data_IF_617158000221
#
_entry.id   IF_617158000221
#
_cell.length_a   1.000
_cell.length_b   1.000
_cell.length_c   1.000
_cell.angle_alpha   90.00
_cell.angle_beta   90.00
_cell.angle_gamma   90.00
#
_symmetry.space_group_name_H-M   'P 1'
#
loop_
_entity.id
_entity.type
_entity.pdbx_description
1 polymer ?
#
# COMPACT_ATOMS: atom_id res chain seq x y z
N UNK A 1 -36.63 -18.53 -11.88
CA UNK A 1 -35.72 -18.74 -12.99
C UNK A 1 -36.10 -16.88 -13.17
N UNK A 2 -34.77 -16.34 -12.85
CA UNK A 2 -33.94 -16.54 -14.19
C UNK A 2 -32.50 -16.16 -13.92
N UNK A 3 -31.51 -16.90 -13.21
CA UNK A 3 -29.48 -16.92 -13.90
C UNK A 3 -28.99 -16.16 -14.57
N UNK A 4 -28.10 -15.41 -14.04
CA UNK A 4 -27.33 -14.85 -15.07
C UNK A 4 -26.03 -15.38 -15.06
N UNK A 5 -24.96 -15.67 -15.81
CA UNK A 5 -24.03 -16.66 -15.60
C UNK A 5 -22.95 -15.93 -15.72
N UNK A 6 -21.77 -16.66 -14.89
CA UNK A 6 -20.54 -16.35 -14.76
C UNK A 6 -19.59 -15.74 -15.87
N UNK A 7 -18.75 -14.88 -16.01
CA UNK A 7 -18.05 -15.30 -17.17
C UNK A 7 -16.39 -14.37 -16.61
N UNK A 8 -15.43 -15.15 -16.51
CA UNK A 8 -14.18 -14.89 -15.98
C UNK A 8 -13.88 -14.00 -17.74
N UNK A 9 -12.68 -13.64 -17.24
CA UNK A 9 -11.68 -12.77 -18.48
C UNK A 9 -10.46 -13.03 -17.98
N UNK A 10 -9.60 -13.29 -17.95
CA UNK A 10 -8.26 -13.20 -18.07
C UNK A 10 -7.93 -12.89 -19.39
N UNK A 11 -6.69 -12.03 -19.86
CA UNK A 11 -6.57 -10.88 -20.71
C UNK A 11 -5.27 -10.90 -20.09
N UNK A 12 -3.54 -11.69 -20.48
CA UNK A 12 -2.68 -11.82 -20.30
C UNK A 12 -1.93 -11.28 -22.26
N UNK A 13 -1.44 -10.30 -22.53
CA UNK A 13 -0.62 -10.12 -23.68
C UNK A 13 0.51 -9.35 -23.60
N UNK A 14 1.72 -10.22 -23.77
CA UNK A 14 2.96 -8.91 -23.60
C UNK A 14 3.16 -8.37 -25.29
N UNK A 15 4.20 -7.89 -25.07
CA UNK A 15 5.21 -6.86 -26.07
C UNK A 15 4.86 -7.14 -27.73
N UNK A 16 4.85 -6.52 -28.65
CA UNK A 16 5.96 -5.99 -29.26
C UNK A 16 5.67 -4.48 -29.66
N UNK A 17 6.99 -3.25 -30.13
CA UNK A 17 6.73 -1.87 -30.31
C UNK A 17 7.56 -2.28 -31.56
N UNK A 18 6.51 -2.14 -32.57
CA UNK A 18 6.97 -1.51 -33.85
C UNK A 18 6.10 -0.09 -34.71
N UNK A 19 6.64 0.82 -34.85
CA UNK A 19 5.40 1.82 -34.80
C UNK A 19 5.35 1.81 -36.14
N UNK A 20 4.05 2.45 -36.76
CA UNK A 20 3.82 3.36 -37.40
C UNK A 20 2.30 4.15 -36.72
N UNK A 21 2.06 5.71 -37.21
CA UNK A 21 1.65 6.30 -36.76
C UNK A 21 0.01 6.55 -37.38
N UNK A 22 -1.47 7.32 -36.91
CA UNK A 22 -2.57 7.50 -36.55
C UNK A 22 -3.54 6.14 -37.10
N UNK A 23 -4.40 5.85 -35.94
CA UNK A 23 -6.14 6.17 -36.05
C UNK A 23 -6.00 6.20 -34.75
N UNK A 24 -7.37 7.15 -34.50
CA UNK A 24 -7.85 7.33 -33.52
C UNK A 24 -8.89 6.28 -33.01
N UNK A 25 -8.76 5.83 -31.45
CA UNK A 25 -9.74 5.13 -31.00
C UNK A 25 -10.04 5.87 -29.32
N UNK A 26 -11.04 6.97 -29.57
CA UNK A 26 -11.44 7.31 -28.09
C UNK A 26 -12.13 6.34 -27.07
N UNK A 27 -10.48 5.55 -26.47
CA UNK A 27 -10.82 4.74 -25.21
C UNK A 27 -11.74 5.82 -24.13
N UNK A 28 -13.00 5.29 -23.12
CA UNK A 28 -13.25 6.03 -22.54
C UNK A 28 -12.15 6.73 -21.56
N UNK A 29 -12.06 8.05 -21.02
CA UNK A 29 -11.41 8.02 -20.21
C UNK A 29 -11.75 7.00 -18.22
N UNK A 30 -11.23 6.57 -18.49
CA UNK A 30 -10.93 5.37 -17.37
C UNK A 30 -10.38 7.23 -16.17
N UNK A 31 -12.20 7.05 -15.69
CA UNK A 31 -12.11 8.16 -14.74
C UNK A 31 -11.18 7.42 -13.27
N UNK A 32 -10.07 7.60 -13.20
CA UNK A 32 -8.74 7.32 -12.42
C UNK A 32 -9.37 8.61 -11.13
N UNK A 33 -10.23 7.90 -10.22
CA UNK A 33 -10.27 8.87 -9.50
C UNK A 33 -9.22 9.97 -8.98
N UNK A 34 -9.46 11.09 -9.06
CA UNK A 34 -8.09 12.37 -8.75
C UNK A 34 -6.65 12.18 -7.82
N UNK A 35 -8.20 11.56 -6.55
CA UNK A 35 -7.20 11.27 -5.49
C UNK A 35 -6.22 9.62 -5.57
N UNK A 36 -5.84 8.95 -6.56
CA UNK A 36 -5.32 7.96 -6.63
C UNK A 36 -4.19 8.16 -7.33
N UNK A 37 -4.39 9.15 -8.40
CA UNK A 37 -3.21 9.88 -8.85
C UNK A 37 -1.98 11.00 -8.34
N UNK A 38 -2.46 11.51 -7.14
CA UNK A 38 -2.57 12.48 -6.38
C UNK A 38 -1.23 11.92 -5.31
N UNK A 39 -2.39 10.94 -4.91
CA UNK A 39 -1.27 9.88 -4.16
C UNK A 39 0.05 9.39 -4.52
N UNK A 40 -0.36 8.40 -5.87
CA UNK A 40 0.90 7.76 -6.44
C UNK A 40 2.04 8.69 -6.70
N UNK A 41 1.77 10.21 -7.12
CA UNK A 41 2.62 11.04 -7.73
C UNK A 41 3.55 11.41 -6.30
N UNK A 42 2.85 11.92 -4.98
CA UNK A 42 3.93 11.80 -3.59
C UNK A 42 4.74 10.79 -3.75
N UNK A 43 3.98 9.15 -3.43
CA UNK A 43 4.90 8.02 -3.35
C UNK A 43 6.30 8.42 -4.42
N UNK A 44 6.04 8.56 -5.45
CA UNK A 44 7.22 8.63 -6.69
C UNK A 44 8.24 10.16 -6.30
N UNK A 45 7.67 10.94 -6.00
CA UNK A 45 8.54 12.07 -4.83
C UNK A 45 9.40 12.07 -3.62
N UNK A 46 8.89 10.88 -2.59
CA UNK A 46 9.47 10.21 -1.82
C UNK A 46 10.77 9.49 -1.84
N UNK A 47 10.40 8.37 -3.14
CA UNK A 47 11.27 7.71 -3.79
C UNK A 47 13.00 8.60 -4.40
N UNK A 48 13.03 9.59 -4.42
CA UNK A 48 14.04 10.37 -4.96
C UNK A 48 15.30 10.47 -3.95
N UNK A 49 14.91 10.41 -2.96
CA UNK A 49 15.87 10.75 -1.39
C UNK A 49 15.65 9.24 -0.41
N UNK A 50 15.57 8.17 -0.48
CA UNK A 50 15.82 7.32 0.86
C UNK A 50 17.16 7.43 1.24
N UNK A 51 17.21 7.37 2.89
CA UNK A 51 17.98 7.70 3.65
C UNK A 51 19.33 6.56 3.18
N UNK A 52 20.60 6.39 3.64
CA UNK A 52 20.92 5.20 4.08
C UNK A 52 20.76 4.43 5.00
N UNK A 53 20.87 3.07 5.01
CA UNK A 53 20.22 2.25 6.09
C UNK A 53 21.15 2.62 7.05
N UNK A 54 22.38 3.24 7.38
CA UNK A 54 23.10 3.62 8.49
C UNK A 54 22.69 5.17 9.57
N UNK A 55 21.90 5.48 8.91
CA UNK A 55 21.20 6.29 9.19
C UNK A 55 19.68 5.81 10.15
N UNK A 56 19.28 5.20 10.35
CA UNK A 56 18.19 4.37 11.39
C UNK A 56 18.94 3.40 12.26
N UNK A 57 19.35 4.28 13.33
CA UNK A 57 19.40 3.78 14.51
C UNK A 57 18.61 2.23 15.24
N UNK A 58 19.19 1.45 15.88
CA UNK A 58 18.59 0.33 16.35
C UNK A 58 17.21 0.49 16.96
N UNK A 59 17.37 1.25 18.04
CA UNK A 59 16.12 2.07 18.60
C UNK A 59 15.09 2.35 17.43
N UNK A 60 15.36 2.94 16.52
CA UNK A 60 14.31 3.10 15.80
C UNK A 60 13.57 1.63 14.63
N UNK A 61 14.72 0.81 14.36
CA UNK A 61 14.14 -0.47 14.10
C UNK A 61 13.35 -1.12 14.85
N UNK A 62 14.07 -1.25 16.12
CA UNK A 62 13.00 -2.25 17.33
C UNK A 62 11.47 -1.36 17.26
N UNK A 63 11.52 -0.09 17.34
CA UNK A 63 9.91 0.63 17.34
C UNK A 63 9.29 0.44 16.19
N UNK A 64 10.01 -0.03 14.62
CA UNK A 64 9.49 -0.27 13.74
C UNK A 64 8.97 -1.67 13.43
N UNK A 65 9.31 -2.86 14.65
CA UNK A 65 9.41 -4.25 14.38
C UNK A 65 8.00 -4.26 15.14
N UNK A 66 7.97 -3.40 16.51
CA UNK A 66 6.98 -2.92 17.32
C UNK A 66 5.54 -2.50 16.64
N UNK A 67 5.59 -1.76 15.45
CA UNK A 67 5.26 -1.17 14.97
C UNK A 67 4.14 -2.45 13.64
N UNK A 68 5.16 -3.01 13.36
CA UNK A 68 5.06 -3.99 12.07
C UNK A 68 3.64 -5.07 12.60
N UNK A 69 4.02 -5.54 13.85
CA UNK A 69 3.32 -6.27 14.96
C UNK A 69 1.67 -5.94 14.82
N UNK A 70 2.06 -4.58 15.64
CA UNK A 70 0.36 -3.75 15.98
C UNK A 70 -0.36 -4.23 14.37
N UNK A 71 0.17 -3.05 13.33
CA UNK A 71 -0.35 -2.95 12.06
C UNK A 71 -0.57 -4.29 11.63
N UNK A 72 0.22 -5.55 11.47
CA UNK A 72 -0.31 -6.76 11.50
C UNK A 72 -1.47 -7.32 12.05
N UNK A 73 -1.75 -6.92 13.44
CA UNK A 73 -3.00 -7.22 13.93
C UNK A 73 -4.71 -6.60 13.68
N UNK A 74 -3.87 -4.79 13.25
CA UNK A 74 -4.92 -3.95 12.69
C UNK A 74 -5.42 -4.34 11.44
N UNK A 75 -4.49 -4.72 10.21
CA UNK A 75 -4.87 -5.32 9.06
C UNK A 75 -5.42 -6.89 9.18
N UNK A 76 -5.26 -7.61 10.17
CA UNK A 76 -6.44 -8.72 10.00
C UNK A 76 -7.44 -8.48 10.78
N UNK A 77 -7.30 -7.61 11.23
CA UNK A 77 -8.86 -6.99 12.61
C UNK A 77 -9.91 -6.47 11.33
N UNK A 78 -9.02 -5.52 10.71
CA UNK A 78 -10.10 -4.74 10.14
C UNK A 78 -10.29 -5.28 8.46
N UNK A 79 -9.77 -6.40 7.98
CA UNK A 79 -9.81 -6.95 7.06
C UNK A 79 -11.08 -8.08 7.03
N UNK A 80 -11.30 -8.67 8.49
CA UNK A 80 -12.01 -9.27 9.09
C UNK A 80 -13.77 -8.28 8.75
N UNK A 81 -13.49 -7.03 9.37
CA UNK A 81 -14.77 -6.48 9.97
C UNK A 81 -15.03 -5.68 8.15
N UNK A 82 -14.10 -5.44 7.42
CA UNK A 82 -14.61 -5.64 5.71
C UNK A 82 -15.22 -6.08 5.14
N UNK A 83 -14.67 -7.76 5.18
CA UNK A 83 -15.71 -8.57 4.82
C UNK A 83 -17.31 -8.56 5.18
N UNK A 84 -17.09 -8.46 6.53
CA UNK A 84 -18.85 -8.85 7.16
C UNK A 84 -19.74 -7.59 6.78
N UNK A 85 -18.61 -6.40 6.22
CA UNK A 85 -19.93 -5.71 5.55
C UNK A 85 -19.70 -5.20 4.34
N UNK A 86 -19.19 -5.84 3.32
CA UNK A 86 -19.33 -6.24 1.86
C UNK A 86 -20.17 -5.37 1.17
N UNK A 87 -21.34 -5.56 1.69
CA UNK A 87 -22.83 -5.50 1.22
C UNK A 87 -22.77 -4.12 1.57
N UNK A 88 -22.43 -3.63 2.41
CA UNK A 88 -22.72 -2.06 3.15
C UNK A 88 -21.72 -1.11 2.60
N UNK A 89 -21.71 -0.36 1.45
CA UNK A 89 -20.28 0.60 1.16
C UNK A 89 -20.54 1.40 2.42
N UNK A 90 -21.44 2.31 2.72
CA UNK A 90 -21.24 3.73 3.33
C UNK A 90 -20.18 2.66 5.07
N UNK A 91 -20.76 2.06 5.40
CA UNK A 91 -19.71 1.25 6.75
C UNK A 91 -18.75 0.59 6.25
N UNK A 92 -18.05 0.13 5.27
CA UNK A 92 -17.21 -0.23 4.52
C UNK A 92 -16.23 0.97 4.41
N UNK A 93 -16.78 2.05 3.93
CA UNK A 93 -16.02 3.18 4.16
C UNK A 93 -15.25 3.61 5.40
N UNK A 94 -16.32 3.82 6.40
CA UNK A 94 -16.40 4.12 7.47
C UNK A 94 -15.36 2.97 8.10
N UNK A 95 -15.13 1.65 8.43
CA UNK A 95 -14.47 0.49 8.58
C UNK A 95 -12.68 0.85 8.27
N UNK A 96 -12.77 1.30 6.46
CA UNK A 96 -11.43 1.81 6.09
C UNK A 96 -10.82 3.16 6.53
N UNK A 97 -11.76 4.00 7.13
CA UNK A 97 -11.02 5.33 7.55
C UNK A 97 -10.85 4.90 8.77
N UNK A 98 -11.48 4.25 10.13
CA UNK A 98 -10.88 3.50 10.99
C UNK A 98 -9.97 3.11 11.03
N UNK A 99 -9.32 2.01 9.88
CA UNK A 99 -8.34 1.14 9.66
C UNK A 99 -7.21 2.02 9.86
N UNK A 100 -7.18 3.28 8.77
CA UNK A 100 -5.89 4.49 8.48
C UNK A 100 -5.92 4.97 9.70
N UNK A 101 -6.57 5.00 10.55
CA UNK A 101 -6.72 6.09 11.91
C UNK A 101 -5.70 5.66 12.86
N UNK A 102 -5.80 3.72 12.91
CA UNK A 102 -5.36 3.05 13.72
C UNK A 102 -4.00 2.98 13.42
N UNK A 103 -3.59 2.41 12.08
CA UNK A 103 -2.42 2.26 11.44
C UNK A 103 -1.49 3.16 11.94
N UNK A 104 -1.93 4.51 11.88
CA UNK A 104 -1.04 5.97 12.20
C UNK A 104 -0.56 6.03 13.80
N UNK A 105 -2.12 5.32 14.41
CA UNK A 105 -1.97 5.70 15.84
C UNK A 105 -0.80 4.26 16.40
N UNK A 106 -0.65 3.70 15.81
CA UNK A 106 0.08 2.45 15.87
C UNK A 106 1.51 2.83 15.69
N UNK A 107 1.55 3.08 14.59
CA UNK A 107 3.33 3.41 14.39
C UNK A 107 3.60 5.26 15.46
N UNK A 108 3.07 6.06 15.51
CA UNK A 108 3.27 6.86 16.76
C UNK A 108 3.31 6.92 18.20
N UNK A 109 2.52 5.24 18.54
CA UNK A 109 2.54 4.69 19.93
C UNK A 109 3.68 3.79 19.94
N UNK A 110 4.52 3.37 19.15
CA UNK A 110 5.99 2.68 19.12
C UNK A 110 6.91 3.86 19.22
N UNK A 111 6.53 4.94 19.68
CA UNK A 111 7.91 6.14 19.09
C UNK A 111 8.61 6.47 18.23
N UNK A 112 7.95 6.22 17.19
CA UNK A 112 8.12 6.25 15.77
C UNK A 112 7.13 7.42 14.97
N UNK A 113 8.14 8.44 14.13
CA UNK A 113 7.23 9.22 13.63
C UNK A 113 6.90 8.43 12.37
N UNK A 114 5.88 9.17 11.20
CA UNK A 114 5.05 8.11 10.65
C UNK A 114 5.91 8.53 9.28
N UNK A 115 6.86 9.48 9.27
CA UNK A 115 7.87 9.47 7.90
C UNK A 115 8.94 8.39 7.99
N UNK A 116 9.21 8.23 9.04
CA UNK A 116 10.54 7.97 9.52
C UNK A 116 10.01 5.89 9.28
N UNK A 117 8.88 5.61 9.81
CA UNK A 117 8.29 4.32 9.47
C UNK A 117 8.19 4.06 7.75
N UNK A 118 7.81 4.66 7.34
CA UNK A 118 7.55 5.04 5.93
C UNK A 118 9.07 4.93 4.97
N UNK A 119 10.01 5.82 5.08
CA UNK A 119 11.53 5.37 4.75
C UNK A 119 12.10 4.18 4.90
N UNK A 120 11.76 3.28 6.12
CA UNK A 120 12.27 2.44 6.76
C UNK A 120 11.53 1.19 5.98
N UNK A 121 10.46 1.27 6.12
CA UNK A 121 9.33 0.31 4.86
C UNK A 121 9.80 0.20 3.61
N UNK A 122 10.25 1.62 3.03
CA UNK A 122 10.41 1.40 1.60
C UNK A 122 12.05 1.06 1.26
N UNK A 123 12.85 1.33 2.48
CA UNK A 123 14.52 1.15 2.16
C UNK A 123 14.09 -0.67 1.96
N UNK A 124 13.43 -1.04 2.81
CA UNK A 124 13.26 -2.53 2.97
C UNK A 124 13.16 -3.67 1.78
N UNK A 125 12.32 -2.67 0.65
CA UNK A 125 11.67 -3.27 -0.36
C UNK A 125 12.94 -3.34 -1.24
N UNK A 126 14.10 -2.07 -1.12
CA UNK A 126 15.18 -2.36 -1.88
C UNK A 126 16.80 -2.72 -1.41
N UNK A 127 16.84 -2.67 0.07
CA UNK A 127 17.90 -3.26 0.13
C UNK A 127 17.27 -4.09 1.15
N UNK A 128 18.36 -5.37 0.95
CA UNK A 128 17.99 -6.91 1.19
C UNK A 128 18.65 -7.29 2.57
N UNK A 129 20.00 -6.63 2.60
CA UNK A 129 20.45 -6.42 3.92
C UNK A 129 19.59 -5.56 4.94
N UNK A 130 19.13 -4.49 4.82
CA UNK A 130 18.70 -3.79 5.45
C UNK A 130 17.43 -4.85 6.06
N UNK A 131 16.96 -5.10 4.97
CA UNK A 131 15.74 -6.03 5.55
C UNK A 131 16.15 -7.02 6.68
N UNK A 132 16.97 -7.90 6.17
CA UNK A 132 17.83 -8.50 7.38
C UNK A 132 18.16 -8.23 8.37
N UNK A 133 18.19 -7.48 8.82
CA UNK A 133 19.20 -6.28 9.97
C UNK A 133 17.64 -6.23 10.51
N UNK A 134 16.38 -5.47 9.76
CA UNK A 134 15.09 -5.77 10.26
C UNK A 134 14.24 -6.70 10.93
N UNK A 135 14.67 -7.82 10.30
CA UNK A 135 14.13 -9.14 10.49
C UNK A 135 14.51 -10.29 11.96
N UNK A 136 16.00 -9.89 12.38
CA UNK A 136 16.94 -9.54 13.20
C UNK A 136 16.26 -9.09 14.24
N UNK A 137 15.09 -8.12 14.56
CA UNK A 137 14.05 -6.98 15.26
C UNK A 137 12.86 -8.02 15.56
N UNK A 138 12.41 -8.61 14.93
CA UNK A 138 11.18 -9.24 15.00
C UNK A 138 11.21 -10.30 15.86
#
# INVERSE_FOLDING_TARGET
>A
MSKRMMALGALMISATFTGTVAAQQPGAPASQTPQAQQQQQMQQQQMQQLPKASEFSDKQLDAFADAQKDMSGIQQKYAKELQAKKDKPEEAMKVQKEAQEKMVEAVKDSGLELRTYNQIAQLAQYDADFRTRIQEKM
#
